data_IF_755811575811
#
_entry.id   IF_755811575811
#
_cell.length_a   1.000
_cell.length_b   1.000
_cell.length_c   1.000
_cell.angle_alpha   90.00
_cell.angle_beta   90.00
_cell.angle_gamma   90.00
#
_symmetry.space_group_name_H-M   'P 1'
#
loop_
_entity.id
_entity.type
_entity.pdbx_description
1 polymer ?
#
# COMPACT_ATOMS: atom_id res chain seq x y z
N UNK A 1 -43.73 -35.71 7.03
CA UNK A 1 -44.08 -34.51 7.49
C UNK A 1 -42.71 -34.43 8.68
N UNK A 2 -42.17 -35.94 9.12
CA UNK A 2 -41.13 -35.77 10.37
C UNK A 2 -39.79 -35.07 9.89
N UNK A 3 -39.28 -34.56 8.96
CA UNK A 3 -38.17 -33.98 8.72
C UNK A 3 -38.39 -32.62 8.79
N UNK A 4 -39.21 -31.94 8.57
CA UNK A 4 -39.32 -30.57 8.28
C UNK A 4 -39.61 -29.71 10.03
N UNK A 5 -40.00 -30.80 10.97
CA UNK A 5 -39.52 -29.90 12.18
C UNK A 5 -38.03 -30.34 12.83
N UNK A 6 -36.96 -31.06 12.33
CA UNK A 6 -36.17 -30.91 12.80
C UNK A 6 -34.97 -30.04 12.26
N UNK A 7 -35.23 -29.78 11.19
CA UNK A 7 -34.88 -28.59 10.60
C UNK A 7 -34.58 -27.37 11.30
N UNK A 8 -36.28 -26.48 11.55
CA UNK A 8 -36.38 -25.30 12.12
C UNK A 8 -36.06 -25.57 14.09
N UNK A 9 -35.90 -26.44 13.90
CA UNK A 9 -35.04 -26.93 15.89
C UNK A 9 -33.26 -26.30 15.81
N UNK A 10 -32.86 -27.03 14.63
CA UNK A 10 -31.44 -26.42 14.41
C UNK A 10 -31.05 -25.46 14.06
N UNK A 11 -31.97 -24.36 13.46
CA UNK A 11 -32.02 -22.73 13.29
C UNK A 11 -32.39 -21.93 14.69
N UNK A 12 -33.62 -22.29 15.61
CA UNK A 12 -33.64 -21.98 16.87
C UNK A 12 -32.55 -22.40 17.65
N UNK A 13 -31.82 -23.29 17.63
CA UNK A 13 -30.73 -23.54 18.27
C UNK A 13 -29.72 -22.38 18.19
N UNK A 14 -29.05 -22.27 16.73
CA UNK A 14 -28.28 -21.53 16.34
C UNK A 14 -28.42 -19.84 16.43
N UNK A 15 -30.11 -20.00 16.80
CA UNK A 15 -30.27 -18.38 17.14
C UNK A 15 -30.32 -17.88 18.46
N UNK A 16 -30.60 -18.77 19.48
CA UNK A 16 -30.19 -18.98 20.42
C UNK A 16 -28.97 -18.58 21.34
N UNK A 17 -27.77 -19.95 20.37
CA UNK A 17 -26.22 -19.73 20.96
C UNK A 17 -26.07 -18.03 20.78
N UNK A 18 -26.56 -17.06 20.00
CA UNK A 18 -25.72 -16.03 19.73
C UNK A 18 -26.33 -15.42 20.86
N UNK A 19 -27.17 -15.50 21.42
CA UNK A 19 -27.88 -14.62 22.90
C UNK A 19 -27.19 -14.84 23.97
N UNK A 20 -25.95 -15.93 23.89
CA UNK A 20 -25.42 -15.99 25.63
C UNK A 20 -23.55 -15.84 25.45
N UNK A 21 -23.83 -14.57 25.38
CA UNK A 21 -22.63 -13.74 25.70
C UNK A 21 -22.59 -12.76 26.63
N UNK A 22 -23.62 -11.75 26.91
CA UNK A 22 -24.07 -10.91 27.12
C UNK A 22 -23.17 -10.88 28.53
N UNK A 23 -22.16 -10.91 29.38
CA UNK A 23 -21.87 -10.02 30.11
C UNK A 23 -20.07 -11.03 30.89
N UNK A 24 -19.46 -11.78 29.46
CA UNK A 24 -18.36 -12.55 30.20
C UNK A 24 -17.37 -11.23 29.41
N UNK A 25 -16.18 -11.33 29.92
CA UNK A 25 -15.22 -10.73 29.26
C UNK A 25 -14.40 -11.26 27.38
N UNK A 26 -15.34 -10.78 26.54
CA UNK A 26 -15.01 -11.31 25.08
C UNK A 26 -13.64 -10.77 24.79
N UNK A 27 -12.18 -11.69 24.39
CA UNK A 27 -11.67 -10.87 23.99
C UNK A 27 -11.78 -10.33 22.31
N UNK A 28 -12.98 -10.35 21.63
CA UNK A 28 -13.66 -9.97 20.48
C UNK A 28 -15.19 -10.26 20.47
N UNK A 29 -15.79 -8.97 19.73
CA UNK A 29 -16.85 -8.93 19.53
C UNK A 29 -17.16 -8.62 18.43
N UNK A 30 -18.46 -9.30 17.62
CA UNK A 30 -19.14 -9.30 16.29
C UNK A 30 -19.39 -7.60 16.43
N UNK A 31 -18.95 -6.69 15.79
CA UNK A 31 -19.19 -5.04 15.29
C UNK A 31 -19.94 -5.04 14.08
N UNK A 32 -20.94 -3.98 14.10
CA UNK A 32 -22.18 -3.45 13.11
C UNK A 32 -21.30 -2.87 12.43
N UNK A 33 -21.04 -3.09 11.06
CA UNK A 33 -20.15 -2.17 9.95
C UNK A 33 -20.51 -0.56 10.00
N UNK A 34 -21.92 -0.71 10.48
CA UNK A 34 -22.53 0.71 9.97
C UNK A 34 -22.02 1.71 11.19
N UNK A 35 -22.09 1.07 12.53
CA UNK A 35 -21.65 1.78 13.74
C UNK A 35 -19.93 1.70 13.37
N UNK A 36 -19.13 1.48 12.55
CA UNK A 36 -18.19 2.32 11.95
C UNK A 36 -17.78 3.06 10.62
N UNK A 37 -18.94 3.76 10.34
CA UNK A 37 -19.13 4.15 9.30
C UNK A 37 -19.04 3.53 7.74
N UNK A 38 -18.89 2.28 7.79
CA UNK A 38 -18.78 1.51 6.62
C UNK A 38 -20.28 1.75 5.97
N UNK A 39 -20.10 2.45 4.88
CA UNK A 39 -21.35 2.33 3.83
C UNK A 39 -21.22 1.64 2.74
N UNK A 40 -21.43 2.00 1.57
CA UNK A 40 -21.55 0.90 0.36
C UNK A 40 -19.81 1.25 -0.20
N UNK A 41 -19.40 0.15 -0.51
CA UNK A 41 -17.85 -0.05 -0.79
C UNK A 41 -17.78 0.99 -2.12
N UNK A 42 -16.89 1.31 -2.52
CA UNK A 42 -16.23 2.58 -3.49
C UNK A 42 -15.36 2.04 -3.93
N UNK A 43 -14.88 2.12 -5.03
CA UNK A 43 -14.02 1.57 -6.30
C UNK A 43 -13.36 3.47 -6.41
N UNK A 44 -12.06 3.48 -6.38
CA UNK A 44 -11.22 4.69 -6.53
C UNK A 44 -10.38 4.33 -7.41
N UNK A 45 -9.63 4.89 -8.56
CA UNK A 45 -8.55 4.89 -9.35
C UNK A 45 -8.00 6.69 -8.71
N UNK A 46 -6.83 6.37 -8.70
CA UNK A 46 -5.65 8.10 -8.22
C UNK A 46 -4.84 7.63 -9.57
N UNK A 47 -3.99 8.46 -9.95
CA UNK A 47 -3.30 8.80 -10.63
C UNK A 47 -2.11 9.92 -10.29
N UNK A 48 -1.16 9.87 -10.02
CA UNK A 48 0.32 10.31 -8.94
C UNK A 48 1.62 10.33 -10.09
N UNK A 49 2.67 10.76 -9.99
CA UNK A 49 3.93 10.44 -10.08
C UNK A 49 4.73 10.61 -8.48
N UNK A 50 5.27 9.90 -8.51
CA UNK A 50 6.67 9.41 -7.39
C UNK A 50 7.69 9.41 -7.96
N UNK A 51 8.67 10.61 -6.84
CA UNK A 51 9.63 11.41 -7.29
C UNK A 51 10.98 10.28 -6.29
N UNK A 52 11.65 9.40 -7.03
CA UNK A 52 12.84 9.21 -6.38
C UNK A 52 13.85 10.01 -6.33
N UNK A 53 14.53 10.84 -5.80
CA UNK A 53 15.45 11.47 -5.64
C UNK A 53 17.04 11.40 -4.65
N UNK A 54 17.91 10.71 -5.03
CA UNK A 54 18.73 10.68 -4.33
C UNK A 54 20.09 11.19 -4.85
N UNK A 55 19.89 12.40 -5.88
CA UNK A 55 20.58 13.31 -6.06
C UNK A 55 20.46 14.77 -5.61
N UNK A 56 20.94 15.40 -5.72
CA UNK A 56 21.34 17.45 -5.66
C UNK A 56 21.45 17.55 -3.79
N UNK A 57 21.41 18.92 -3.67
CA UNK A 57 21.20 19.62 -2.74
C UNK A 57 20.55 19.05 -1.48
N UNK A 58 19.37 18.55 -1.42
CA UNK A 58 18.37 18.28 -0.58
C UNK A 58 18.06 16.80 -1.11
N UNK A 59 18.78 16.13 -1.31
CA UNK A 59 17.79 14.18 -1.83
C UNK A 59 16.88 13.95 -0.98
N UNK A 60 15.94 13.00 -0.98
CA UNK A 60 14.98 12.31 -0.74
C UNK A 60 14.86 10.95 -0.33
N UNK A 61 16.15 10.45 -1.16
CA UNK A 61 16.01 8.91 -0.87
C UNK A 61 17.43 9.07 -0.49
N UNK A 62 17.23 8.35 0.58
CA UNK A 62 19.15 7.83 1.30
C UNK A 62 19.35 6.56 1.00
N UNK A 63 20.71 6.10 1.06
CA UNK A 63 21.32 4.66 1.62
C UNK A 63 21.29 4.78 3.22
N UNK A 64 21.16 4.00 3.67
CA UNK A 64 21.18 3.96 5.35
C UNK A 64 21.27 2.46 6.10
N UNK A 65 21.68 1.82 4.97
CA UNK A 65 22.37 0.48 5.28
C UNK A 65 22.80 -0.32 3.92
N UNK A 66 23.95 -0.48 3.89
CA UNK A 66 24.61 -1.59 3.13
C UNK A 66 25.42 -2.82 3.49
N UNK A 67 25.05 -4.28 2.25
CA UNK A 67 26.04 -5.07 3.40
C UNK A 67 27.24 -5.14 2.37
N UNK A 68 28.41 -5.14 3.29
CA UNK A 68 29.57 -5.53 2.73
C UNK A 68 29.98 -6.67 1.96
N UNK A 69 29.67 -6.80 0.73
CA UNK A 69 30.16 -8.03 -0.17
C UNK A 69 31.56 -7.77 -0.95
N UNK A 70 32.03 -9.07 -1.35
CA UNK A 70 33.35 -8.88 -1.47
C UNK A 70 32.54 -9.01 -3.70
N UNK A 71 31.47 -9.38 -3.54
CA UNK A 71 31.48 -9.49 -4.93
C UNK A 71 29.60 -8.67 -4.89
N UNK A 72 29.05 -8.17 -4.61
CA UNK A 72 27.42 -8.01 -4.81
C UNK A 72 26.91 -7.62 -6.00
N UNK A 73 25.79 -8.95 -5.84
CA UNK A 73 24.89 -8.14 -7.22
C UNK A 73 25.02 -6.62 -7.07
N UNK A 74 24.42 -5.69 -7.84
CA UNK A 74 24.43 -4.09 -8.05
C UNK A 74 22.93 -3.90 -6.58
N UNK A 75 23.78 -3.33 -5.83
CA UNK A 75 22.79 -3.03 -4.55
C UNK A 75 22.52 -4.29 -3.66
N UNK A 76 22.40 -5.06 -3.76
CA UNK A 76 22.17 -6.32 -3.04
C UNK A 76 22.33 -6.14 -1.37
N UNK A 77 21.62 -6.27 -0.65
CA UNK A 77 21.22 -5.94 0.92
C UNK A 77 21.13 -4.77 1.19
N UNK A 78 21.09 -3.61 0.60
CA UNK A 78 21.14 -2.40 0.96
C UNK A 78 20.05 -1.70 1.15
N UNK A 79 19.49 -1.20 2.00
CA UNK A 79 18.47 0.05 2.51
C UNK A 79 18.28 1.12 2.42
N UNK A 80 17.38 1.56 1.51
CA UNK A 80 17.05 2.54 1.43
C UNK A 80 15.76 3.62 2.39
N UNK A 81 16.24 4.98 2.91
CA UNK A 81 14.53 5.62 3.36
C UNK A 81 14.46 6.55 2.46
N UNK A 82 12.93 6.96 2.10
CA UNK A 82 12.60 7.56 1.03
C UNK A 82 11.43 8.56 1.86
N UNK A 83 11.13 10.11 1.17
CA UNK A 83 10.07 10.94 1.62
C UNK A 83 10.00 11.67 0.75
N UNK A 84 9.49 10.99 -0.82
CA UNK A 84 9.41 10.93 -1.88
C UNK A 84 8.32 12.07 -2.28
N UNK A 85 8.25 13.26 -3.22
CA UNK A 85 7.21 13.93 -3.65
C UNK A 85 5.89 12.50 -4.03
N UNK A 86 4.73 13.00 -3.97
CA UNK A 86 3.42 12.74 -5.11
C UNK A 86 3.22 14.14 -5.99
N UNK A 87 3.22 13.83 -7.02
CA UNK A 87 2.63 14.99 -7.87
C UNK A 87 1.84 14.44 -8.96
N UNK A 88 1.10 15.48 -9.77
CA UNK A 88 -0.05 15.34 -10.16
C UNK A 88 0.36 14.80 -11.99
N UNK A 89 1.80 15.50 -12.02
CA UNK A 89 2.73 15.98 -13.92
C UNK A 89 3.86 14.66 -13.40
N UNK A 90 4.61 14.47 -14.48
CA UNK A 90 5.77 13.56 -14.51
C UNK A 90 7.23 14.86 -13.97
N UNK A 91 6.79 15.86 -13.98
CA UNK A 91 7.20 17.06 -13.62
C UNK A 91 8.11 17.43 -12.34
N UNK A 92 8.72 17.77 -11.52
CA UNK A 92 8.67 17.67 -9.98
C UNK A 92 7.89 19.50 -9.63
N UNK A 93 8.24 20.22 -10.52
CA UNK A 93 6.91 21.56 -10.42
C UNK A 93 5.87 21.54 -10.69
N UNK A 94 5.09 19.97 -10.69
CA UNK A 94 3.86 19.92 -10.80
C UNK A 94 3.16 19.85 -9.31
N UNK A 95 1.67 20.27 -9.48
CA UNK A 95 1.51 20.29 -8.22
C UNK A 95 1.66 18.62 -7.50
N UNK A 96 1.79 19.36 -6.14
CA UNK A 96 2.24 18.61 -5.22
C UNK A 96 0.52 18.19 -4.45
N UNK A 97 0.49 16.69 -4.40
CA UNK A 97 -0.83 16.23 -3.68
C UNK A 97 -0.31 15.12 -2.68
N UNK A 98 0.76 15.57 -2.14
CA UNK A 98 1.11 14.22 -1.09
C UNK A 98 3.23 13.45 -1.00
N UNK A 99 3.15 13.10 -0.24
CA UNK A 99 4.30 12.28 0.06
C UNK A 99 4.45 10.91 -0.02
N UNK A 100 5.33 10.01 -0.36
CA UNK A 100 5.76 8.43 -0.30
C UNK A 100 6.99 8.27 0.74
N UNK A 101 6.27 8.22 2.26
CA UNK A 101 7.56 7.73 2.84
C UNK A 101 7.40 6.50 3.47
N UNK A 102 8.98 5.70 3.75
CA UNK A 102 8.88 4.66 3.92
C UNK A 102 10.35 4.18 3.37
N UNK A 103 10.34 2.68 3.13
CA UNK A 103 11.78 2.03 2.70
C UNK A 103 11.56 1.41 1.55
N UNK A 104 12.70 1.08 1.01
CA UNK A 104 12.97 -0.03 0.17
C UNK A 104 14.19 -0.87 -0.09
N UNK A 105 13.93 -2.21 -0.22
CA UNK A 105 15.39 -2.98 0.66
C UNK A 105 15.37 -3.73 -1.32
N UNK A 106 16.63 -3.36 -1.88
CA UNK A 106 17.08 -4.08 -3.16
C UNK A 106 17.99 -5.68 -2.71
N UNK A 107 16.79 -6.38 -2.72
CA UNK A 107 16.51 -8.05 -2.28
C UNK A 107 16.78 -8.59 -3.61
N UNK A 108 17.17 -8.72 -4.73
CA UNK A 108 17.50 -9.47 -5.79
C UNK A 108 18.77 -9.98 -5.75
N UNK A 109 19.08 -11.78 -5.93
CA UNK A 109 20.80 -11.97 -6.34
C UNK A 109 20.79 -11.89 -7.69
N UNK A 110 22.37 -12.08 -7.68
CA UNK A 110 22.75 -12.55 -9.31
C UNK A 110 22.54 -13.25 -9.95
N UNK A 111 21.94 -12.93 -11.08
CA UNK A 111 21.39 -13.68 -12.35
C UNK A 111 19.22 -13.80 -12.24
N UNK A 112 19.11 -13.28 -10.76
CA UNK A 112 17.78 -13.23 -11.23
C UNK A 112 17.44 -11.35 -11.70
N UNK A 113 16.18 -11.38 -11.98
CA UNK A 113 15.39 -9.57 -12.66
C UNK A 113 15.65 -8.97 -11.49
N UNK A 114 16.15 -7.91 -11.34
CA UNK A 114 16.76 -7.04 -10.57
C UNK A 114 15.30 -5.91 -9.65
N UNK A 115 14.96 -5.92 -8.29
CA UNK A 115 13.98 -6.26 -7.49
C UNK A 115 14.20 -5.47 -6.39
N UNK A 116 13.22 -4.30 -6.30
CA UNK A 116 13.04 -3.61 -4.69
C UNK A 116 12.03 -4.34 -3.89
N UNK A 117 11.95 -4.33 -2.69
CA UNK A 117 10.92 -4.92 -1.85
C UNK A 117 11.11 -3.48 -1.36
N UNK A 118 9.48 -2.57 -1.69
CA UNK A 118 8.89 -1.85 -1.17
C UNK A 118 8.31 -1.88 0.40
N UNK A 119 8.18 -1.25 1.16
CA UNK A 119 7.37 -0.88 2.55
C UNK A 119 7.26 1.06 2.60
N UNK A 120 5.99 1.12 2.19
CA UNK A 120 6.08 2.74 2.25
C UNK A 120 4.09 3.36 2.11
N UNK A 121 4.49 4.50 2.07
CA UNK A 121 2.91 4.59 2.72
C UNK A 121 3.03 5.95 1.90
N UNK A 122 1.58 6.02 0.93
CA UNK A 122 1.39 7.55 0.08
C UNK A 122 0.62 8.29 1.08
N UNK A 123 0.97 9.17 2.20
CA UNK A 123 0.30 9.97 2.46
C UNK A 123 -0.22 11.25 1.62
N UNK A 124 -1.59 11.10 1.28
CA UNK A 124 -1.94 12.80 0.68
C UNK A 124 -2.16 13.90 1.35
N UNK A 125 -2.03 15.17 0.86
CA UNK A 125 -1.89 16.31 1.51
C UNK A 125 -2.87 17.21 0.76
N UNK A 126 -3.84 17.27 -0.23
CA UNK A 126 -4.14 17.95 -1.39
C UNK A 126 -5.61 17.64 -1.21
N UNK A 127 -6.71 18.08 -1.95
CA UNK A 127 -7.80 17.37 -2.55
C UNK A 127 -8.58 16.51 -1.35
N UNK A 128 -9.70 15.64 -2.14
CA UNK A 128 -10.89 15.06 -0.97
C UNK A 128 -10.25 14.19 -0.36
N UNK A 129 -8.38 13.79 -0.90
CA UNK A 129 -7.97 13.08 -0.08
C UNK A 129 -7.62 13.41 1.06
N UNK A 130 -6.82 14.64 1.47
CA UNK A 130 -6.15 15.10 2.16
C UNK A 130 -6.45 14.48 3.69
N UNK A 131 -5.18 14.61 4.12
CA UNK A 131 -4.75 13.65 5.73
C UNK A 131 -4.80 12.21 5.58
N UNK A 132 -5.63 11.29 4.55
CA UNK A 132 -5.64 10.07 3.85
C UNK A 132 -4.42 9.69 3.50
N UNK A 133 -4.55 8.12 3.64
CA UNK A 133 -2.97 7.28 3.66
C UNK A 133 -3.04 6.23 2.76
N UNK A 134 -2.46 5.87 1.70
CA UNK A 134 -2.58 4.06 1.25
C UNK A 134 -1.04 3.87 1.99
N UNK A 135 -0.89 2.07 2.03
CA UNK A 135 -0.26 1.63 2.43
C UNK A 135 0.30 1.02 1.33
N UNK A 136 1.55 0.59 1.18
CA UNK A 136 1.77 -0.25 -0.40
C UNK A 136 3.59 -1.17 0.49
N UNK A 137 2.98 -2.20 0.01
CA UNK A 137 4.05 -3.18 0.77
C UNK A 137 4.06 -4.06 -0.20
N UNK A 138 5.53 -4.97 -1.37
CA UNK A 138 5.44 -5.60 -2.18
C UNK A 138 6.94 -5.76 -3.07
N UNK A 139 6.89 -6.37 -4.06
CA UNK A 139 7.82 -6.96 -4.51
C UNK A 139 8.01 -5.92 -5.80
N UNK A 140 9.29 -4.64 -6.46
CA UNK A 140 9.10 -3.91 -7.24
C UNK A 140 9.96 -4.54 -8.05
N UNK A 141 9.56 -5.12 -9.52
CA UNK A 141 10.72 -5.86 -10.16
C UNK A 141 10.70 -4.07 -11.15
N UNK A 142 11.83 -3.84 -11.02
CA UNK A 142 12.24 -1.59 -11.44
C UNK A 142 12.85 -2.06 -13.08
N UNK A 143 13.28 -3.09 -13.72
CA UNK A 143 13.25 -3.25 -15.16
C UNK A 143 12.29 -3.56 -15.76
N UNK A 144 10.79 -4.15 -15.32
CA UNK A 144 9.72 -4.31 -16.11
C UNK A 144 8.80 -3.52 -16.47
N UNK A 145 8.45 -2.79 -17.36
CA UNK A 145 7.88 -2.28 -18.27
C UNK A 145 6.58 -1.97 -17.59
N UNK A 146 6.24 -2.60 -16.92
CA UNK A 146 4.82 -2.41 -16.07
C UNK A 146 4.75 -3.59 -14.63
N UNK A 147 4.48 -2.80 -13.84
CA UNK A 147 4.81 -3.36 -11.94
C UNK A 147 3.81 -3.44 -11.32
N UNK A 148 3.51 -3.95 -10.55
CA UNK A 148 2.41 -4.47 -9.95
C UNK A 148 2.54 -4.67 -8.25
N UNK A 149 2.07 -3.60 -7.40
CA UNK A 149 1.82 -4.08 -6.01
C UNK A 149 1.20 -4.11 -5.20
N UNK A 150 0.77 -4.92 -3.99
CA UNK A 150 -0.68 -4.39 -3.53
C UNK A 150 -1.00 -3.26 -2.43
N UNK A 151 -1.74 -2.74 -2.05
CA UNK A 151 -2.22 -1.78 -1.26
C UNK A 151 -2.58 -3.05 -0.18
N UNK A 152 -2.03 -2.81 0.57
CA UNK A 152 -2.15 -3.07 2.71
C UNK A 152 -2.90 -2.75 3.45
N UNK A 153 -3.14 -1.40 3.06
CA UNK A 153 -4.11 -0.51 4.11
C UNK A 153 -4.57 0.25 3.96
N UNK A 154 -5.41 1.12 4.61
CA UNK A 154 -5.34 2.94 4.15
C UNK A 154 -5.60 3.07 5.95
N UNK A 155 -5.74 4.37 5.70
CA UNK A 155 -6.45 5.42 6.70
C UNK A 155 -7.21 6.56 6.29
N UNK A 156 -7.61 7.43 6.93
CA UNK A 156 -8.93 8.27 6.36
C UNK A 156 -10.14 7.85 5.57
N UNK A 157 -10.26 8.51 4.42
CA UNK A 157 -11.07 7.85 3.51
C UNK A 157 -10.50 6.46 2.95
N UNK A 158 -9.50 6.02 3.16
CA UNK A 158 -9.33 4.98 2.59
C UNK A 158 -8.96 4.07 3.81
N UNK A 159 -10.13 3.83 4.81
CA UNK A 159 -9.78 2.89 5.97
C UNK A 159 -10.65 1.88 5.13
N UNK A 160 -9.80 0.48 6.15
CA UNK A 160 -10.45 -0.89 5.21
C UNK A 160 -9.48 -0.77 3.57
N UNK A 161 -8.67 -0.21 3.26
CA UNK A 161 -8.29 0.00 1.71
C UNK A 161 -7.58 -1.52 1.51
N UNK A 162 -8.28 -2.12 -0.03
CA UNK A 162 -7.55 -3.08 -0.21
C UNK A 162 -7.46 -2.71 -2.01
N UNK A 163 -6.80 -3.29 -2.82
CA UNK A 163 -5.99 -3.57 -3.92
C UNK A 163 -5.04 -3.33 -4.67
N UNK A 164 -4.45 -2.73 -5.57
CA UNK A 164 -3.34 -2.71 -6.26
C UNK A 164 -2.88 -1.35 -6.90
N UNK A 165 -1.45 -0.66 -6.89
CA UNK A 165 -0.71 -0.14 -8.06
C UNK A 165 -0.61 -0.64 -8.74
N UNK A 166 -0.28 -0.39 -9.74
CA UNK A 166 0.36 0.05 -11.05
C UNK A 166 1.23 0.94 -11.43
N UNK A 167 2.63 0.52 -11.52
CA UNK A 167 3.72 2.00 -11.72
C UNK A 167 4.39 1.02 -13.40
N UNK A 168 5.12 2.81 -13.47
CA UNK A 168 5.79 2.67 -15.14
C UNK A 168 6.61 3.76 -14.86
N UNK A 169 7.68 3.74 -14.92
CA UNK A 169 9.16 4.80 -15.07
C UNK A 169 8.53 5.57 -16.22
N UNK A 170 8.31 6.46 -15.83
CA UNK A 170 8.53 7.83 -17.02
C UNK A 170 9.88 8.27 -17.23
N UNK A 171 10.50 8.42 -15.91
CA UNK A 171 11.99 8.72 -16.50
C UNK A 171 12.88 8.32 -15.37
N UNK A 172 14.44 7.89 -15.97
CA UNK A 172 15.07 7.22 -15.51
C UNK A 172 16.59 8.02 -15.74
N UNK A 173 17.30 8.37 -14.64
CA UNK A 173 18.90 8.90 -15.24
C UNK A 173 20.57 8.35 -14.23
N UNK A 174 20.90 8.51 -14.84
CA UNK A 174 22.29 8.24 -14.59
C UNK A 174 22.65 8.06 -12.76
N UNK A 175 22.06 9.30 -12.53
CA UNK A 175 22.22 9.85 -11.00
C UNK A 175 21.18 9.18 -10.14
N UNK A 176 20.31 8.39 -10.94
CA UNK A 176 19.50 7.58 -9.72
C UNK A 176 17.77 8.17 -9.78
N UNK A 177 17.93 9.57 -10.26
CA UNK A 177 16.53 10.12 -9.98
C UNK A 177 15.39 9.91 -11.40
N UNK A 178 14.26 9.52 -10.21
CA UNK A 178 13.33 8.75 -11.11
C UNK A 178 12.04 9.46 -11.22
N UNK A 179 11.44 9.26 -11.84
CA UNK A 179 9.84 9.57 -12.02
C UNK A 179 9.17 8.61 -12.41
N UNK A 180 8.15 8.02 -11.56
CA UNK A 180 7.09 6.97 -11.76
C UNK A 180 5.71 7.29 -11.69
N UNK A 181 5.02 7.14 -12.84
CA UNK A 181 3.86 7.03 -12.83
C UNK A 181 3.43 6.15 -11.87
N UNK A 182 2.26 6.28 -10.93
CA UNK A 182 1.11 5.22 -10.28
C UNK A 182 -0.13 5.33 -10.71
N UNK A 183 -0.56 4.26 -10.98
CA UNK A 183 -2.35 4.01 -11.31
C UNK A 183 -2.71 3.49 -10.02
N UNK A 184 -3.27 4.17 -9.07
CA UNK A 184 -3.87 3.19 -7.84
C UNK A 184 -5.16 3.08 -7.73
N UNK A 185 -5.71 1.88 -7.57
CA UNK A 185 -6.94 1.13 -7.73
C UNK A 185 -7.21 0.60 -6.25
N UNK A 186 -8.15 1.56 -5.50
CA UNK A 186 -8.19 1.11 -4.05
C UNK A 186 -9.76 1.05 -3.96
N UNK A 187 -10.49 -0.07 -3.50
CA UNK A 187 -11.68 -0.11 -2.80
C UNK A 187 -11.61 -0.11 -1.21
N UNK A 188 -12.63 0.62 -0.80
CA UNK A 188 -12.79 1.40 0.67
C UNK A 188 -14.23 1.91 0.49
N UNK A 189 -14.50 2.33 1.49
CA UNK A 189 -16.07 2.60 2.37
C UNK A 189 -16.73 3.81 2.11
#
# INVERSE_FOLDING_TARGET
>A
MANFFAILSMFAIFYMNNKVADGLPSFGNAMDPIKFGLKMEKLTHLQVYWHDKPSGPVPTTILVASANFTNPTIGFGSIIVIDDALTVGPELDSELVGRAQGSYVLASLAGQPAAAVMSMTFAFTAGEYNGSSISIAGRNTVLSAVREMPITGGTGVFRFARGYVQLRTHFFDTNGDASVKYDIYALHY
#
